data_IF_135147519578
#
_entry.id   IF_135147519578
#
_cell.length_a   1.000
_cell.length_b   1.000
_cell.length_c   1.000
_cell.angle_alpha   90.00
_cell.angle_beta   90.00
_cell.angle_gamma   90.00
#
_symmetry.space_group_name_H-M   'P 1'
#
loop_
_entity.id
_entity.type
_entity.pdbx_description
1 polymer ?
#
# COMPACT_ATOMS: atom_id res chain seq x y z
N UNK A 1 26.67 14.37 -34.84
CA UNK A 1 25.80 14.30 -33.73
C UNK A 1 24.60 13.47 -33.74
N UNK A 2 24.32 12.08 -33.00
CA UNK A 2 23.17 11.28 -32.96
C UNK A 2 22.38 11.52 -31.78
N UNK A 3 21.55 12.32 -31.95
CA UNK A 3 20.62 11.99 -30.38
C UNK A 3 20.33 10.45 -30.19
N UNK A 4 20.92 10.65 -28.90
CA UNK A 4 20.15 9.16 -27.85
C UNK A 4 19.04 9.55 -27.90
N UNK A 5 18.43 8.48 -28.05
CA UNK A 5 16.97 8.40 -27.74
C UNK A 5 16.88 8.50 -26.40
N UNK A 6 15.71 9.34 -25.99
CA UNK A 6 15.25 9.59 -24.95
C UNK A 6 14.55 8.20 -24.26
N UNK A 7 14.98 8.14 -23.28
CA UNK A 7 14.48 6.69 -22.11
C UNK A 7 13.20 6.80 -22.46
N UNK A 8 12.61 5.77 -23.20
CA UNK A 8 11.25 5.00 -23.41
C UNK A 8 10.74 4.76 -21.85
N UNK A 9 9.86 6.02 -21.14
CA UNK A 9 9.40 6.08 -19.69
C UNK A 9 8.85 4.95 -19.68
N UNK A 10 9.09 4.21 -18.65
CA UNK A 10 8.44 3.06 -18.14
C UNK A 10 6.67 3.18 -18.30
N UNK A 11 5.74 2.15 -18.96
CA UNK A 11 4.39 2.71 -18.79
C UNK A 11 3.51 2.31 -17.77
N UNK A 12 4.35 1.75 -17.00
CA UNK A 12 3.86 1.55 -15.12
C UNK A 12 3.69 2.63 -13.99
N UNK A 13 5.63 3.33 -14.52
CA UNK A 13 5.55 4.19 -13.79
C UNK A 13 4.45 5.53 -14.32
N UNK A 14 4.65 5.90 -15.65
CA UNK A 14 3.68 6.43 -16.09
C UNK A 14 1.56 6.27 -16.02
N UNK A 15 1.32 5.63 -15.66
CA UNK A 15 -0.04 4.72 -15.52
C UNK A 15 0.43 5.10 -13.76
N UNK A 16 0.84 4.85 -12.53
CA UNK A 16 0.93 4.50 -11.50
C UNK A 16 1.05 6.81 -11.11
N UNK A 17 1.89 7.34 -11.26
CA UNK A 17 1.94 8.90 -11.75
C UNK A 17 0.73 9.80 -12.25
N UNK A 18 -0.23 9.02 -13.34
CA UNK A 18 -1.42 9.30 -13.47
C UNK A 18 -2.71 9.08 -12.29
N UNK A 19 -2.34 7.96 -12.05
CA UNK A 19 -3.44 7.44 -10.54
C UNK A 19 -2.65 8.34 -9.57
N UNK A 20 -1.52 9.00 -9.34
CA UNK A 20 -1.41 9.90 -8.22
C UNK A 20 -1.48 11.08 -8.25
N UNK A 21 -1.86 11.51 -9.91
CA UNK A 21 -2.62 12.61 -9.57
C UNK A 21 -3.83 12.94 -9.85
N UNK A 22 -4.59 11.74 -9.76
CA UNK A 22 -6.00 12.07 -9.86
C UNK A 22 -6.99 12.97 -9.10
N UNK A 23 -7.72 13.47 -9.02
CA UNK A 23 -8.75 13.69 -8.18
C UNK A 23 -9.04 13.25 -7.12
N UNK A 24 -9.51 11.43 -7.56
CA UNK A 24 -9.86 10.45 -6.22
C UNK A 24 -8.26 10.19 -5.43
N UNK A 25 -6.71 10.50 -5.86
CA UNK A 25 -5.99 10.60 -4.93
C UNK A 25 -5.63 11.99 -4.03
N UNK A 26 -6.31 12.82 -4.94
CA UNK A 26 -5.95 14.28 -3.90
C UNK A 26 -7.16 14.39 -2.88
N UNK A 27 -8.57 14.01 -3.16
CA UNK A 27 -9.08 13.89 -2.23
C UNK A 27 -8.98 12.90 -1.36
N UNK A 28 -8.42 12.53 -1.46
CA UNK A 28 -8.24 11.46 0.40
C UNK A 28 -6.70 11.80 0.79
N UNK A 29 -5.89 12.51 0.19
CA UNK A 29 -4.83 13.64 0.83
C UNK A 29 -5.80 14.81 1.14
N UNK A 30 -6.75 15.57 0.73
CA UNK A 30 -7.59 16.74 1.51
C UNK A 30 -8.18 16.33 2.66
N UNK A 31 -8.67 14.77 2.39
CA UNK A 31 -9.22 14.66 3.53
C UNK A 31 -8.45 13.98 4.85
N UNK A 32 -7.03 13.97 4.31
CA UNK A 32 -6.44 13.76 5.61
C UNK A 32 -6.71 11.95 5.63
N UNK A 33 -6.75 11.29 4.97
CA UNK A 33 -6.64 9.82 4.72
C UNK A 33 -5.76 9.09 4.55
N UNK A 34 -4.17 9.89 3.74
CA UNK A 34 -3.07 9.26 3.55
C UNK A 34 -2.55 10.82 3.04
N UNK A 35 -0.85 10.13 2.91
CA UNK A 35 -0.08 11.36 2.48
C UNK A 35 1.19 10.58 1.36
N UNK A 36 1.56 11.32 0.30
CA UNK A 36 2.56 10.54 -0.19
C UNK A 36 3.61 11.22 0.21
N UNK A 37 4.42 10.37 0.45
CA UNK A 37 6.12 10.50 1.06
C UNK A 37 7.21 10.48 0.21
N UNK A 38 7.64 9.59 -0.17
CA UNK A 38 8.08 9.03 -2.08
C UNK A 38 7.72 8.21 -2.86
N UNK A 39 8.44 8.75 -3.89
CA UNK A 39 8.35 7.50 -5.44
C UNK A 39 9.54 7.44 -5.57
N UNK A 40 10.38 6.47 -5.29
CA UNK A 40 11.50 6.02 -5.95
C UNK A 40 11.49 4.77 -6.87
N UNK A 41 10.80 4.80 -7.88
CA UNK A 41 10.31 3.74 -8.71
C UNK A 41 11.02 2.85 -9.32
N UNK A 42 11.19 1.62 -8.70
CA UNK A 42 9.35 1.08 -8.48
C UNK A 42 8.98 0.72 -6.59
N UNK A 43 9.39 1.80 -6.27
CA UNK A 43 9.23 1.93 -4.81
C UNK A 43 8.44 2.99 -4.50
N UNK A 44 7.20 2.88 -4.08
CA UNK A 44 6.11 4.02 -3.47
C UNK A 44 6.08 3.42 -2.13
N UNK A 45 6.48 5.30 -1.02
CA UNK A 45 6.15 5.28 0.24
C UNK A 45 5.02 6.10 0.53
N UNK A 46 4.04 5.84 1.40
CA UNK A 46 2.88 6.28 1.58
C UNK A 46 2.86 6.43 3.26
N UNK A 47 2.06 7.55 3.81
CA UNK A 47 1.52 7.56 5.35
C UNK A 47 -0.02 7.32 5.19
N UNK A 48 -0.83 6.53 6.09
CA UNK A 48 -1.64 6.22 6.02
C UNK A 48 -2.54 6.63 7.00
N UNK A 49 -3.48 7.41 7.90
CA UNK A 49 -4.38 7.68 8.68
C UNK A 49 -5.03 6.44 9.39
N UNK A 50 -4.60 6.32 10.69
CA UNK A 50 -5.80 5.00 11.03
C UNK A 50 -6.59 5.93 12.05
N UNK A 51 -7.72 4.64 12.89
CA UNK A 51 -8.50 5.53 13.39
C UNK A 51 -8.17 6.57 14.89
N UNK A 52 -7.04 6.48 15.27
CA UNK A 52 -5.99 7.15 16.78
C UNK A 52 -5.43 8.77 15.88
N UNK A 53 -6.35 8.67 14.72
CA UNK A 53 -5.47 10.18 13.76
C UNK A 53 -4.14 10.05 14.06
N UNK A 54 -3.31 9.09 14.14
CA UNK A 54 -1.77 8.76 13.72
C UNK A 54 -2.03 7.68 12.54
N UNK A 55 -0.39 8.18 11.88
CA UNK A 55 -0.09 7.74 10.66
C UNK A 55 0.81 6.11 10.91
N UNK A 56 0.21 5.43 9.90
CA UNK A 56 0.98 4.29 9.65
C UNK A 56 1.60 4.18 8.39
N UNK A 57 3.40 4.18 8.08
CA UNK A 57 3.96 4.20 6.93
C UNK A 57 3.52 2.75 6.62
N UNK A 58 3.48 2.96 4.78
CA UNK A 58 3.38 2.31 4.33
C UNK A 58 4.51 2.35 3.05
N UNK A 59 5.64 0.58 2.49
CA UNK A 59 6.19 0.46 1.72
C UNK A 59 5.55 -0.24 0.94
N UNK A 60 5.57 -0.10 -0.56
CA UNK A 60 4.97 -0.34 -1.71
C UNK A 60 6.00 -0.69 -2.65
N UNK A 61 6.06 -2.26 -3.39
CA UNK A 61 6.55 -2.42 -4.25
C UNK A 61 5.67 -2.47 -5.25
N UNK A 62 5.65 -1.59 -6.00
CA UNK A 62 4.71 -1.50 -7.40
C UNK A 62 5.36 -1.65 -9.01
N UNK A 63 6.36 -2.73 -9.10
CA UNK A 63 6.83 -3.42 -9.89
C UNK A 63 5.84 -4.02 -11.11
N UNK A 64 6.03 -3.91 -12.38
CA UNK A 64 4.65 -4.89 -12.93
C UNK A 64 3.58 -3.96 -12.80
N UNK A 65 2.97 -2.69 -12.33
CA UNK A 65 2.14 -1.84 -12.26
C UNK A 65 1.50 -1.70 -13.38
N UNK A 66 -0.22 -1.73 -14.03
CA UNK A 66 -0.82 -1.82 -12.73
C UNK A 66 -1.27 -3.60 -13.08
N UNK A 67 -0.63 -4.52 -13.80
CA UNK A 67 -0.47 -5.40 -14.65
C UNK A 67 -0.33 -6.48 -12.82
N UNK A 68 0.44 -6.04 -12.48
CA UNK A 68 0.61 -6.80 -11.00
C UNK A 68 0.56 -5.90 -9.84
N UNK A 69 -0.41 -6.33 -9.07
CA UNK A 69 -0.56 -5.68 -7.58
C UNK A 69 0.67 -4.88 -7.31
N UNK A 70 0.06 -4.37 -6.16
CA UNK A 70 1.49 -3.45 -5.10
C UNK A 70 1.52 -5.04 -4.23
N UNK A 71 2.71 -4.90 -3.89
CA UNK A 71 3.13 -5.08 -2.21
C UNK A 71 3.33 -4.55 -1.56
N UNK A 72 2.76 -4.37 -0.53
CA UNK A 72 2.81 -3.81 0.87
C UNK A 72 3.38 -3.88 2.12
N UNK A 73 4.49 -3.59 2.73
CA UNK A 73 4.70 -3.56 4.20
C UNK A 73 4.96 -2.54 4.96
N UNK A 74 3.94 -2.77 6.20
CA UNK A 74 4.48 -1.75 7.43
C UNK A 74 5.69 -1.16 7.55
N UNK A 75 5.95 0.14 7.32
CA UNK A 75 6.87 0.73 7.65
C UNK A 75 7.33 1.93 8.71
N UNK A 76 8.68 2.15 9.29
CA UNK A 76 9.23 3.28 9.90
C UNK A 76 9.50 4.13 8.84
N UNK A 77 8.84 5.55 8.80
CA UNK A 77 9.10 6.41 8.15
C UNK A 77 10.31 6.65 8.89
N UNK A 78 10.65 7.26 9.79
CA UNK A 78 11.10 8.29 10.17
C UNK A 78 12.74 7.37 10.01
N UNK A 79 12.80 6.05 10.34
CA UNK A 79 14.53 4.68 10.40
C UNK A 79 14.34 4.46 8.71
N UNK A 80 13.46 4.66 7.81
CA UNK A 80 13.27 4.08 6.45
C UNK A 80 13.70 2.88 6.71
N UNK A 81 12.89 1.82 7.72
CA UNK A 81 13.17 0.13 7.63
C UNK A 81 11.91 -0.13 7.97
N UNK A 82 11.48 -1.36 7.68
CA UNK A 82 10.33 -2.08 8.07
C UNK A 82 10.11 -1.74 9.51
N UNK A 83 8.70 -1.60 9.55
CA UNK A 83 8.38 -1.49 11.04
C UNK A 83 8.41 -3.01 11.70
N UNK A 84 8.57 -2.65 13.37
CA UNK A 84 8.78 -4.03 14.17
C UNK A 84 7.29 -4.49 14.10
N UNK A 85 7.30 -5.45 14.44
CA UNK A 85 6.03 -6.36 14.41
C UNK A 85 5.29 -6.19 15.81
N UNK A 86 5.96 -4.99 16.65
CA UNK A 86 5.18 -5.33 17.88
C UNK A 86 4.95 -3.65 17.62
N UNK A 87 4.93 -3.14 16.47
CA UNK A 87 4.97 -1.65 16.41
C UNK A 87 3.44 -2.08 15.53
N UNK A 88 3.00 -3.06 15.11
CA UNK A 88 2.14 -3.26 14.17
C UNK A 88 0.50 -2.73 14.94
N UNK A 89 -0.10 -2.32 14.09
CA UNK A 89 -1.41 -1.91 14.40
C UNK A 89 -2.20 -3.12 15.25
N UNK A 90 -3.26 -2.32 15.81
CA UNK A 90 -4.25 -3.60 16.69
C UNK A 90 -5.54 -2.93 16.39
N UNK A 91 -6.67 -4.21 16.77
CA UNK A 91 -8.17 -3.74 16.72
C UNK A 91 -8.53 -4.82 15.58
N UNK A 92 -10.15 -4.51 15.79
CA UNK A 92 -10.43 -6.21 15.57
C UNK A 92 -10.12 -5.96 14.02
N UNK A 93 -10.38 -5.80 13.09
CA UNK A 93 -10.22 -5.79 11.38
C UNK A 93 -8.73 -5.79 11.42
N UNK A 94 -7.45 -4.53 12.07
CA UNK A 94 -6.41 -4.59 11.58
C UNK A 94 -5.66 -5.47 12.10
N UNK A 95 -5.79 -6.32 13.32
CA UNK A 95 -5.22 -7.54 13.90
C UNK A 95 -5.15 -9.06 12.72
N UNK A 96 -6.13 -8.87 12.35
CA UNK A 96 -6.22 -9.83 10.85
C UNK A 96 -5.46 -9.31 9.67
N UNK A 97 -5.85 -8.48 9.58
CA UNK A 97 -4.67 -7.53 7.86
C UNK A 97 -3.69 -7.61 7.90
N UNK A 98 -2.63 -6.84 9.41
CA UNK A 98 -1.40 -7.05 10.14
C UNK A 98 -1.23 -7.95 11.27
N UNK A 99 -1.59 -9.49 10.24
CA UNK A 99 -1.47 -10.79 11.02
C UNK A 99 -0.08 -11.14 11.67
N UNK A 100 0.62 -11.14 12.77
CA UNK A 100 1.84 -10.77 13.55
C UNK A 100 2.06 -12.24 13.27
N UNK A 101 1.59 -13.26 13.73
CA UNK A 101 1.93 -14.31 13.50
C UNK A 101 1.98 -15.29 11.78
N UNK A 102 1.08 -14.48 11.13
CA UNK A 102 1.30 -14.53 9.32
C UNK A 102 1.91 -14.26 8.66
N UNK A 103 2.07 -12.90 8.49
CA UNK A 103 2.60 -11.74 7.44
C UNK A 103 4.53 -11.72 7.53
N UNK A 104 5.09 -11.89 8.57
CA UNK A 104 6.43 -12.13 8.86
C UNK A 104 6.79 -13.19 7.90
N UNK A 105 6.36 -14.15 8.09
CA UNK A 105 6.47 -15.46 6.99
C UNK A 105 6.33 -14.78 5.32
N UNK A 106 5.36 -13.91 4.97
CA UNK A 106 5.37 -13.65 3.91
C UNK A 106 5.70 -12.34 3.87
N UNK A 107 6.52 -12.01 3.47
CA UNK A 107 7.99 -10.45 3.38
C UNK A 107 6.73 -9.45 4.27
N UNK A 108 6.45 -9.93 5.36
CA UNK A 108 5.69 -8.69 6.25
C UNK A 108 4.07 -7.82 5.84
N UNK A 109 3.82 -8.24 4.54
CA UNK A 109 2.59 -8.14 3.84
C UNK A 109 1.31 -8.25 4.66
N UNK A 110 0.73 -6.82 4.00
CA UNK A 110 -1.19 -7.47 4.60
C UNK A 110 -1.74 -8.84 3.66
N UNK A 111 -2.12 -8.95 4.95
CA UNK A 111 -3.41 -10.26 4.71
C UNK A 111 -4.85 -9.41 4.05
N UNK A 112 -4.55 -9.38 2.76
CA UNK A 112 -5.83 -8.49 1.53
C UNK A 112 -5.79 -9.05 0.40
N UNK A 113 -6.86 -8.72 -0.26
CA UNK A 113 -6.70 -9.57 -1.51
C UNK A 113 -6.67 -8.53 -2.49
N UNK A 114 -6.05 -7.26 -2.35
CA UNK A 114 -5.78 -5.98 -2.96
C UNK A 114 -4.06 -6.18 -2.94
N UNK A 115 -3.19 -7.02 -1.95
CA UNK A 115 -1.73 -7.16 -1.93
C UNK A 115 -1.59 -8.32 -3.13
N UNK A 116 -0.10 -8.28 -3.62
CA UNK A 116 0.23 -9.25 -4.70
C UNK A 116 0.47 -10.29 -3.37
N UNK A 117 1.33 -10.04 -2.44
CA UNK A 117 2.07 -11.06 -1.31
C UNK A 117 0.47 -12.23 -0.80
N UNK A 118 -0.59 -11.17 -0.65
CA UNK A 118 -2.21 -11.84 0.22
C UNK A 118 -2.82 -12.56 -0.75
N UNK A 119 -2.93 -12.52 -2.34
CA UNK A 119 -3.52 -12.59 -3.44
C UNK A 119 -2.65 -14.07 -3.91
N UNK A 120 -1.57 -13.58 -4.12
CA UNK A 120 -0.78 -14.98 -3.99
C UNK A 120 -0.80 -16.46 -3.35
N UNK A 121 -0.64 -16.09 -1.76
CA UNK A 121 -1.35 -17.08 -0.57
C UNK A 121 -2.24 -17.43 -0.78
N UNK A 122 -3.59 -17.03 -1.27
CA UNK A 122 -4.81 -16.61 -1.15
C UNK A 122 -5.64 -16.56 -2.81
N UNK A 123 -5.41 -17.33 -3.77
CA UNK A 123 -5.49 -17.47 -5.09
C UNK A 123 -7.58 -17.18 -5.18
N UNK A 124 -8.13 -17.90 -4.28
CA UNK A 124 -9.80 -18.50 -4.34
C UNK A 124 -10.12 -16.54 -4.14
N UNK A 125 -9.62 -15.95 -3.49
CA UNK A 125 -9.74 -14.61 -3.39
C UNK A 125 -10.62 -13.81 -4.60
N UNK A 126 -9.82 -14.04 -5.72
CA UNK A 126 -10.07 -13.28 -6.54
C UNK A 126 -11.56 -13.64 -7.49
N UNK A 127 -11.82 -14.50 -7.19
CA UNK A 127 -13.12 -15.57 -7.22
C UNK A 127 -14.15 -14.94 -6.30
N UNK A 128 -13.47 -15.65 -4.87
CA UNK A 128 -15.01 -14.80 -4.30
C UNK A 128 -15.17 -14.18 -3.18
N UNK A 129 -14.00 -12.37 -3.50
CA UNK A 129 -13.98 -11.24 -3.13
C UNK A 129 -13.37 -10.74 -4.71
N UNK A 130 -14.08 -10.44 -5.80
CA UNK A 130 -13.86 -9.56 -6.57
C UNK A 130 -13.44 -8.24 -6.33
N UNK A 131 -14.86 -7.92 -5.96
CA UNK A 131 -14.68 -6.56 -5.03
C UNK A 131 -13.80 -5.69 -4.22
N UNK A 132 -13.11 -6.66 -3.67
CA UNK A 132 -11.74 -6.46 -2.89
C UNK A 132 -10.46 -6.96 -3.34
N UNK A 133 -10.19 -7.54 -4.32
CA UNK A 133 -9.20 -7.93 -5.11
C UNK A 133 -8.30 -7.23 -6.23
N UNK A 134 -7.29 -7.35 -6.03
CA UNK A 134 -6.74 -6.48 -6.92
C UNK A 134 -6.95 -6.81 -9.07
N UNK A 135 -6.63 -6.02 -9.58
CA UNK A 135 -7.29 -6.18 -10.93
C UNK A 135 -6.46 -5.01 -11.79
N UNK A 136 -6.22 -5.13 -12.91
CA UNK A 136 -5.10 -3.80 -13.84
C UNK A 136 -6.10 -2.79 -14.15
N UNK A 137 -7.73 -2.62 -14.09
CA UNK A 137 -8.17 -1.14 -13.58
C UNK A 137 -8.53 -0.95 -12.74
N UNK A 138 -8.04 -1.26 -11.40
CA UNK A 138 -7.57 -0.81 -10.56
C UNK A 138 -6.55 0.75 -10.56
N UNK A 139 -6.72 1.42 -9.51
CA UNK A 139 -5.40 2.78 -8.62
C UNK A 139 -4.64 2.41 -7.92
N UNK A 140 -3.77 2.57 -7.53
CA UNK A 140 -3.08 2.70 -5.91
C UNK A 140 -4.10 3.03 -5.25
N UNK A 141 -4.94 4.71 -5.54
CA UNK A 141 -6.11 4.70 -4.63
C UNK A 141 -6.88 3.55 -4.27
N UNK A 142 -7.35 2.72 -4.68
CA UNK A 142 -8.40 1.58 -4.45
C UNK A 142 -7.37 0.93 -3.50
N UNK A 143 -6.17 0.74 -3.65
CA UNK A 143 -5.48 -0.01 -2.58
C UNK A 143 -5.04 0.78 -1.39
N UNK A 144 -4.65 1.77 -2.02
CA UNK A 144 -4.58 2.61 -0.08
C UNK A 144 -6.26 2.97 0.64
N UNK A 145 -6.91 2.77 0.12
CA UNK A 145 -8.08 3.36 0.39
C UNK A 145 -9.11 1.52 1.29
N UNK A 146 -8.65 0.97 0.73
CA UNK A 146 -8.86 -0.74 1.30
C UNK A 146 -7.50 -0.80 2.38
N UNK A 147 -6.54 -0.35 2.78
CA UNK A 147 -5.59 -0.41 3.92
C UNK A 147 -6.34 0.51 4.98
N UNK A 148 -6.73 1.94 4.56
CA UNK A 148 -7.16 3.04 5.29
C UNK A 148 -8.33 2.40 6.08
N UNK A 149 -9.12 1.90 5.47
CA UNK A 149 -10.46 1.05 5.94
C UNK A 149 -10.18 -0.20 6.86
N UNK A 150 -9.09 -0.73 6.68
CA UNK A 150 -8.48 -1.66 8.02
C UNK A 150 -8.50 -1.24 8.87
N UNK A 151 -7.77 0.19 9.01
CA UNK A 151 -6.97 0.90 9.89
C UNK A 151 -7.95 1.72 10.97
N UNK A 152 -9.04 1.74 10.15
CA UNK A 152 -10.05 2.95 10.71
C UNK A 152 -10.79 2.47 11.99
N UNK A 153 -10.73 1.73 12.54
CA UNK A 153 -10.88 1.56 13.61
C UNK A 153 -9.34 1.05 14.46
N UNK A 154 -8.44 0.67 14.07
CA UNK A 154 -6.85 0.78 14.72
C UNK A 154 -6.39 1.63 15.71
N UNK A 155 -5.53 0.90 16.50
CA UNK A 155 -4.46 1.78 17.14
C UNK A 155 -3.48 1.33 16.95
N UNK A 156 -2.43 1.81 16.64
CA UNK A 156 -1.33 2.24 16.65
C UNK A 156 -0.43 2.24 17.92
N UNK A 157 0.34 1.01 18.46
CA UNK A 157 1.45 1.15 19.57
C UNK A 157 2.35 2.56 19.43
N UNK A 158 2.77 2.74 20.89
CA UNK A 158 3.34 4.04 21.27
C UNK A 158 4.46 3.96 19.91
N UNK A 159 5.11 5.33 19.39
CA UNK A 159 6.56 5.36 19.05
C UNK A 159 5.99 5.33 17.26
N UNK A 160 4.98 5.34 16.80
CA UNK A 160 5.21 5.76 15.47
C UNK A 160 5.04 7.50 15.48
N UNK A 161 5.63 8.41 14.84
CA UNK A 161 6.23 9.45 14.98
C UNK A 161 6.13 9.89 13.23
#
# INVERSE_FOLDING_TARGET
>A
MTAMPSPVRDPGLARLERDLASAEFDSGVDAGLWRLVSLDWPVLVVAITAGDDRELGMRLDVDGYPVTAPAGQPWDLARNTPLSVQRWPTGRTAETVFHRDWSPQNGNAPYLACDRRGLMAHPNWAGERPERAWNPNRTITFYLAEIHRELGNARLPDGHQ
#
